data_IF_905020548065
#
_entry.id   IF_905020548065
#
_cell.length_a   1.000
_cell.length_b   1.000
_cell.length_c   1.000
_cell.angle_alpha   90.00
_cell.angle_beta   90.00
_cell.angle_gamma   90.00
#
_symmetry.space_group_name_H-M   'P 1'
#
loop_
_entity.id
_entity.type
_entity.pdbx_description
1 polymer ?
#
# COMPACT_ATOMS: atom_id res chain seq x y z
N UNK A 1 13.56 -5.21 10.08
CA UNK A 1 13.01 -4.23 10.51
C UNK A 1 13.45 -2.88 9.56
N UNK A 2 12.45 -1.92 9.50
CA UNK A 2 12.97 -1.09 8.21
C UNK A 2 13.03 -0.92 6.94
N UNK A 3 12.89 -2.24 6.55
CA UNK A 3 13.12 -2.87 4.93
C UNK A 3 11.55 -1.85 3.69
N UNK A 4 11.04 -1.03 4.44
CA UNK A 4 9.77 -0.97 3.84
C UNK A 4 9.78 0.32 2.99
N UNK A 5 10.65 1.10 3.43
CA UNK A 5 10.86 2.82 2.86
C UNK A 5 11.75 2.90 1.83
N UNK A 6 12.74 2.37 2.03
CA UNK A 6 13.58 1.92 0.67
C UNK A 6 13.09 1.36 -0.74
N UNK A 7 12.28 0.42 -0.27
CA UNK A 7 11.06 0.06 -1.75
C UNK A 7 9.87 1.74 -2.49
N UNK A 8 9.53 2.77 -1.74
CA UNK A 8 8.97 3.09 -2.09
C UNK A 8 9.49 4.17 -3.72
N UNK A 9 10.80 4.44 -3.59
CA UNK A 9 11.79 5.06 -4.46
C UNK A 9 12.36 4.39 -5.39
N UNK A 10 13.06 2.69 -4.75
CA UNK A 10 14.06 2.33 -5.42
C UNK A 10 13.67 1.09 -5.94
N UNK A 11 12.67 1.48 -6.88
CA UNK A 11 12.03 0.40 -8.08
C UNK A 11 13.10 0.45 -9.76
N UNK A 12 13.98 0.14 -9.68
CA UNK A 12 15.57 0.38 -10.71
C UNK A 12 14.73 0.38 -11.72
N UNK A 13 13.90 1.14 -12.56
CA UNK A 13 13.25 1.12 -13.97
C UNK A 13 12.87 2.60 -13.89
N UNK A 14 12.96 3.33 -14.76
CA UNK A 14 12.36 4.42 -14.79
C UNK A 14 11.12 5.09 -15.05
N UNK A 15 10.28 3.75 -15.71
CA UNK A 15 8.96 3.97 -15.72
C UNK A 15 8.31 3.95 -14.36
N UNK A 16 8.59 2.78 -13.85
CA UNK A 16 8.33 2.43 -12.44
C UNK A 16 7.81 3.57 -11.39
N UNK A 17 8.90 4.99 -11.74
CA UNK A 17 9.13 6.19 -10.70
C UNK A 17 7.99 7.02 -11.22
N UNK A 18 7.62 7.10 -12.33
CA UNK A 18 6.46 8.22 -12.51
C UNK A 18 5.27 7.08 -12.35
N UNK A 19 5.16 6.12 -12.06
CA UNK A 19 4.18 5.49 -11.81
C UNK A 19 3.87 5.57 -10.78
N UNK A 20 4.83 5.12 -9.78
CA UNK A 20 5.20 5.33 -8.22
C UNK A 20 4.45 6.88 -7.56
N UNK A 21 5.22 7.63 -8.59
CA UNK A 21 4.37 9.21 -8.11
C UNK A 21 2.91 9.36 -8.51
N UNK A 22 2.58 8.90 -9.47
CA UNK A 22 1.44 9.18 -9.84
C UNK A 22 0.31 8.60 -8.57
N UNK A 23 0.67 7.02 -8.58
CA UNK A 23 -0.56 6.84 -7.34
C UNK A 23 -0.07 7.40 -6.09
N UNK A 24 1.07 7.55 -5.73
CA UNK A 24 1.30 7.47 -3.97
C UNK A 24 0.73 9.27 -4.28
N UNK A 25 0.90 10.44 -5.06
CA UNK A 25 0.18 11.52 -5.04
C UNK A 25 -1.40 11.17 -4.80
N UNK A 26 -2.26 10.10 -5.19
CA UNK A 26 -3.16 9.99 -4.67
C UNK A 26 -3.90 9.92 -3.22
N UNK A 27 -2.89 9.96 -2.51
CA UNK A 27 -2.86 9.86 -1.30
C UNK A 27 -2.88 11.14 -0.40
N UNK A 28 -3.46 11.75 -0.16
CA UNK A 28 -3.44 13.10 0.58
C UNK A 28 -2.40 12.95 1.82
N UNK A 29 -2.20 11.97 1.98
CA UNK A 29 -1.40 11.62 3.14
C UNK A 29 -0.09 11.79 2.43
N UNK A 30 0.29 11.77 1.26
CA UNK A 30 1.56 11.40 0.69
C UNK A 30 1.99 13.14 0.50
N UNK A 31 1.11 13.93 0.40
CA UNK A 31 1.58 15.58 -0.11
C UNK A 31 2.54 15.85 0.58
N UNK A 32 2.83 16.18 1.90
CA UNK A 32 4.44 16.69 2.63
C UNK A 32 5.28 15.85 2.59
N UNK A 33 5.13 14.25 2.16
CA UNK A 33 6.37 13.60 1.73
C UNK A 33 6.90 13.76 0.48
N UNK A 34 5.88 14.06 -0.51
CA UNK A 34 6.86 14.64 -1.86
C UNK A 34 6.99 15.42 -1.86
N UNK A 35 7.12 16.90 -1.56
CA UNK A 35 7.62 17.78 -1.21
C UNK A 35 9.05 17.68 -1.04
N UNK A 36 9.47 17.05 0.26
CA UNK A 36 10.56 16.17 0.75
C UNK A 36 11.61 15.55 -0.86
N UNK A 37 10.45 15.00 -0.93
CA UNK A 37 11.29 13.63 -1.71
C UNK A 37 11.76 14.74 -3.69
N UNK A 38 10.79 15.84 -3.61
CA UNK A 38 11.37 16.80 -4.62
C UNK A 38 12.35 17.10 -4.76
N UNK A 39 12.47 17.31 -2.87
CA UNK A 39 13.15 18.98 -2.45
C UNK A 39 15.08 18.22 -2.55
N UNK A 40 15.22 16.78 -1.64
CA UNK A 40 15.98 16.18 -1.71
C UNK A 40 16.64 14.86 -1.86
N UNK A 41 15.69 14.52 -2.81
CA UNK A 41 15.62 12.58 -3.37
C UNK A 41 15.16 12.20 -2.30
N UNK A 42 14.23 12.63 -1.44
CA UNK A 42 14.16 11.26 -0.15
C UNK A 42 15.14 11.03 0.98
N UNK A 43 15.91 11.86 1.00
CA UNK A 43 16.70 11.39 1.97
C UNK A 43 16.64 11.95 3.44
N UNK A 44 15.78 12.60 3.64
CA UNK A 44 15.54 13.33 4.59
C UNK A 44 14.28 12.67 5.67
N UNK A 45 13.55 12.08 5.18
CA UNK A 45 11.98 11.33 4.98
C UNK A 45 12.26 10.83 5.96
N UNK A 46 11.76 11.69 7.36
CA UNK A 46 11.48 11.19 8.49
C UNK A 46 10.07 10.28 8.85
N UNK A 47 10.11 9.00 8.33
CA UNK A 47 8.46 8.02 8.93
C UNK A 47 8.64 7.84 10.25
N UNK A 48 9.36 7.37 11.26
CA UNK A 48 9.61 7.12 12.67
C UNK A 48 8.18 7.45 12.73
N UNK A 49 7.62 8.92 13.43
CA UNK A 49 6.46 9.70 13.90
C UNK A 49 5.55 9.94 13.02
N UNK A 50 5.49 9.53 11.42
CA UNK A 50 4.62 10.06 10.45
C UNK A 50 3.23 8.85 11.07
N UNK A 51 2.24 9.89 10.55
CA UNK A 51 0.88 9.14 11.30
C UNK A 51 0.62 8.27 10.29
N UNK A 52 0.98 7.71 9.48
CA UNK A 52 0.51 7.02 8.27
C UNK A 52 1.82 5.85 7.92
N UNK A 53 1.36 4.43 7.51
CA UNK A 53 2.47 3.61 6.41
C UNK A 53 1.81 3.62 5.49
N UNK A 54 3.13 3.92 4.35
CA UNK A 54 2.71 3.59 3.21
C UNK A 54 3.61 1.86 2.88
N UNK A 55 2.49 1.25 1.92
CA UNK A 55 3.21 -0.21 1.50
C UNK A 55 2.49 -0.40 0.43
N UNK A 56 3.36 -1.30 -0.32
CA UNK A 56 2.98 -1.97 -1.48
C UNK A 56 2.29 -3.59 -1.18
N UNK A 57 1.50 -4.13 -1.52
CA UNK A 57 0.86 -5.49 -1.43
C UNK A 57 0.86 -6.09 -2.66
N UNK A 58 1.20 -7.19 -2.64
CA UNK A 58 1.52 -8.20 -3.64
C UNK A 58 1.06 -9.69 -3.36
N UNK A 59 -0.41 -10.01 -3.62
CA UNK A 59 -1.18 -10.94 -3.86
C UNK A 59 -0.23 -12.49 -4.25
N UNK A 60 0.17 -13.35 -4.29
CA UNK A 60 0.85 -14.24 -4.17
C UNK A 60 0.27 -15.59 -4.94
N UNK A 61 -0.77 -16.15 -4.28
CA UNK A 61 -2.04 -17.00 -5.02
C UNK A 61 -3.46 -16.71 -4.65
N UNK A 62 -4.12 -17.84 -5.38
CA UNK A 62 -5.67 -17.51 -5.17
C UNK A 62 -5.61 -18.83 -3.88
N UNK A 63 -6.97 -18.63 -3.54
CA UNK A 63 -7.34 -19.47 -2.09
C UNK A 63 -8.78 -19.72 -2.68
N UNK A 64 -8.98 -20.85 -2.55
CA UNK A 64 -10.41 -21.70 -2.81
C UNK A 64 -11.16 -21.25 -3.86
N UNK A 65 -10.53 -20.70 -4.53
CA UNK A 65 -11.24 -19.95 -6.15
C UNK A 65 -12.27 -21.12 -7.04
N UNK A 66 -13.14 -21.18 -7.68
CA UNK A 66 -13.28 -21.80 -8.79
C UNK A 66 -12.42 -21.73 -10.17
N UNK A 67 -12.68 -22.64 -11.19
CA UNK A 67 -11.57 -22.67 -12.22
C UNK A 67 -11.72 -21.39 -13.08
N UNK A 68 -13.06 -20.45 -13.07
CA UNK A 68 -12.87 -19.35 -13.89
C UNK A 68 -13.65 -18.28 -13.25
N UNK A 69 -12.90 -17.89 -12.19
CA UNK A 69 -12.96 -16.47 -11.39
C UNK A 69 -12.92 -15.48 -12.34
N UNK A 70 -12.03 -15.30 -13.32
CA UNK A 70 -12.39 -14.01 -14.20
C UNK A 70 -10.86 -13.20 -13.59
N UNK A 71 -10.53 -13.07 -12.67
CA UNK A 71 -9.84 -12.20 -11.68
C UNK A 71 -8.32 -12.20 -12.35
N UNK A 72 -7.22 -11.08 -12.04
CA UNK A 72 -5.88 -11.15 -12.13
C UNK A 72 -5.46 -10.92 -11.07
N UNK A 73 -4.13 -11.33 -10.53
CA UNK A 73 -3.23 -10.93 -9.60
C UNK A 73 -2.03 -10.50 -9.90
N UNK A 74 -1.73 -10.10 -11.34
CA UNK A 74 -0.74 -10.03 -11.74
C UNK A 74 -0.26 -8.88 -11.15
N UNK A 75 -0.97 -7.38 -10.92
CA UNK A 75 -0.44 -6.39 -10.28
C UNK A 75 -0.08 -6.54 -8.86
N UNK A 76 -0.16 -5.23 -8.05
CA UNK A 76 0.00 -5.06 -6.62
C UNK A 76 -1.25 -3.57 -6.54
N UNK A 77 -1.26 -3.66 -4.68
CA UNK A 77 -1.79 -2.37 -4.45
C UNK A 77 -0.82 -1.45 -3.81
N UNK A 78 -0.73 -0.35 -4.19
CA UNK A 78 -0.23 1.05 -3.42
C UNK A 78 -1.27 1.04 -1.93
N UNK A 79 -0.08 1.05 -1.00
CA UNK A 79 -1.56 1.21 0.20
C UNK A 79 -1.19 2.38 1.19
N UNK A 80 -2.14 3.19 2.19
CA UNK A 80 -1.93 3.86 2.93
C UNK A 80 -2.51 3.32 4.04
N UNK A 81 -1.97 3.05 5.30
CA UNK A 81 -2.71 2.76 6.72
C UNK A 81 -2.25 4.25 7.45
N UNK A 82 -3.66 4.12 8.08
CA UNK A 82 -3.62 5.49 9.11
C UNK A 82 -3.44 5.08 10.40
N UNK A 83 -2.43 5.38 11.18
CA UNK A 83 -2.44 4.92 12.61
C UNK A 83 -2.95 5.72 13.35
N UNK A 84 -4.09 6.42 13.45
CA UNK A 84 -5.16 6.97 14.06
C UNK A 84 -6.26 6.71 14.80
N UNK A 85 -6.95 5.49 13.16
CA UNK A 85 -7.82 4.93 12.98
C UNK A 85 -8.05 3.59 12.54
N UNK A 86 -6.93 3.09 12.04
CA UNK A 86 -7.09 1.87 11.63
C UNK A 86 -6.97 1.90 10.07
N UNK A 87 -7.58 3.08 9.26
CA UNK A 87 -8.58 2.87 8.35
C UNK A 87 -6.79 2.32 6.72
N UNK A 88 -7.23 1.72 6.12
CA UNK A 88 -6.54 1.42 4.89
C UNK A 88 -7.51 1.77 3.52
N UNK A 89 -6.48 2.62 3.07
CA UNK A 89 -6.84 2.84 1.28
C UNK A 89 -5.96 2.76 0.72
N UNK A 90 -6.25 2.46 -0.75
CA UNK A 90 -5.10 1.94 -1.55
C UNK A 90 -5.84 1.73 -3.04
N UNK A 91 -4.90 1.66 -4.37
CA UNK A 91 -5.24 1.71 -5.69
C UNK A 91 -4.44 0.43 -6.51
N UNK A 92 -5.13 -0.50 -6.84
CA UNK A 92 -4.33 -1.38 -7.52
C UNK A 92 -3.94 -0.86 -8.81
N UNK A 93 -2.50 -1.20 -9.24
CA UNK A 93 -1.50 -0.72 -9.99
C UNK A 93 -1.80 -2.24 -11.11
N UNK A 94 -1.84 -2.44 -12.09
CA UNK A 94 -1.70 -3.48 -13.80
C UNK A 94 -1.80 -2.82 -14.73
N UNK A 95 -0.67 -2.32 -15.54
CA UNK A 95 -0.62 -1.78 -16.77
C UNK A 95 -1.58 -2.62 -17.86
N UNK A 96 -2.05 -3.47 -17.68
CA UNK A 96 -3.44 -4.42 -18.52
C UNK A 96 -4.41 -4.09 -17.80
N UNK A 97 -4.68 -3.34 -16.83
CA UNK A 97 -5.80 -3.49 -15.81
C UNK A 97 -6.44 -1.61 -16.09
N UNK A 98 -7.57 -1.70 -15.80
CA UNK A 98 -8.34 -0.48 -15.57
C UNK A 98 -7.47 0.59 -14.06
N UNK A 99 -6.98 1.66 -14.31
CA UNK A 99 -6.34 2.10 -13.44
C UNK A 99 -7.33 3.02 -12.54
N UNK A 100 -6.16 2.94 -11.09
CA UNK A 100 -6.77 3.78 -9.86
C UNK A 100 -8.13 2.88 -9.38
N UNK A 101 -8.50 1.28 -9.25
CA UNK A 101 -9.09 1.05 -8.64
C UNK A 101 -9.21 0.50 -7.41
N UNK A 102 -10.31 1.15 -6.51
CA UNK A 102 -9.41 1.79 -5.65
C UNK A 102 -10.28 0.65 -4.24
N UNK A 103 -9.60 0.72 -3.22
CA UNK A 103 -9.52 -0.81 -1.64
C UNK A 103 -10.02 0.67 -0.98
N UNK A 104 -10.49 0.04 -0.05
CA UNK A 104 -11.12 1.19 1.08
C UNK A 104 -11.85 0.01 2.28
N UNK A 105 -10.71 -0.16 3.61
CA UNK A 105 -10.94 -0.79 4.15
C UNK A 105 -10.90 -0.04 5.60
N UNK A 106 -11.82 -0.50 6.20
CA UNK A 106 -11.99 -0.22 7.89
C UNK A 106 -12.09 -1.71 8.96
N UNK A 107 -11.37 -1.37 9.65
CA UNK A 107 -11.83 -2.66 11.04
C UNK A 107 -12.88 -2.68 11.45
N UNK A 108 -13.91 -3.85 11.95
CA UNK A 108 -15.02 -3.40 12.41
C UNK A 108 -14.88 -4.18 13.54
N UNK A 109 -15.39 -3.56 14.72
CA UNK A 109 -15.38 -4.17 16.11
C UNK A 109 -16.80 -5.19 16.71
N UNK A 110 -17.47 -4.81 15.06
CA UNK A 110 -18.89 -5.93 15.65
C UNK A 110 -18.04 -7.58 16.09
N UNK A 111 -18.68 -7.69 17.34
CA UNK A 111 -18.43 -8.99 17.67
C UNK A 111 -18.60 -10.31 17.07
N UNK A 112 -19.37 -10.49 16.06
CA UNK A 112 -19.36 -11.73 15.22
C UNK A 112 -18.89 -11.94 14.22
N UNK A 113 -17.95 -11.01 13.27
CA UNK A 113 -17.36 -11.90 11.82
C UNK A 113 -15.90 -11.68 11.73
N UNK A 114 -15.04 -11.15 12.96
CA UNK A 114 -13.57 -11.35 12.94
C UNK A 114 -13.03 -11.36 13.92
N UNK A 115 -11.99 -12.02 14.27
CA UNK A 115 -10.88 -12.17 15.24
C UNK A 115 -9.63 -11.08 14.81
N UNK A 116 -9.29 -10.28 16.07
CA UNK A 116 -8.11 -9.55 16.30
C UNK A 116 -7.34 -10.44 17.90
N UNK A 117 -6.20 -10.30 17.16
CA UNK A 117 -4.74 -11.26 18.13
C UNK A 117 -4.27 -9.55 18.25
N UNK A 118 -4.06 -9.30 19.54
CA UNK A 118 -2.91 -8.80 20.38
C UNK A 118 -1.32 -9.19 20.14
N UNK A 119 -1.30 -10.51 19.64
CA UNK A 119 -0.06 -11.13 19.81
C UNK A 119 -0.51 -12.56 19.22
N UNK A 120 1.19 -12.83 18.21
CA UNK A 120 0.80 -14.03 17.41
C UNK A 120 2.17 -14.76 17.64
N UNK A 121 2.05 -15.91 17.85
CA UNK A 121 3.64 -16.81 17.72
C UNK A 121 3.87 -17.98 16.54
N UNK A 122 4.94 -17.47 15.97
CA UNK A 122 4.88 -19.10 14.76
C UNK A 122 5.46 -19.79 15.78
N UNK A 123 4.66 -20.97 15.69
CA UNK A 123 5.48 -22.40 15.62
C UNK A 123 6.51 -22.89 14.35
#
# INVERSE_FOLDING_TARGET
MLQIILFLLASGRHREAEDDVRHWSKFPSFTPLLSQIEADGGKSVELSNYPYIFMRWKEQYFVNVGVDCGLTIAGFYYVCFSCSDGSISGFYYDPNSSPFQKLELKCTNEKQSGFTFSSYELQ
#
